data_IF_320076301773
#
_entry.id   IF_320076301773
#
_cell.length_a   1.000
_cell.length_b   1.000
_cell.length_c   1.000
_cell.angle_alpha   90.00
_cell.angle_beta   90.00
_cell.angle_gamma   90.00
#
_symmetry.space_group_name_H-M   'P 1'
#
loop_
_entity.id
_entity.type
_entity.pdbx_description
1 polymer ?
#
# COMPACT_ATOMS: atom_id res chain seq x y z
N UNK A 1 32.38 31.92 -11.07
CA UNK A 1 32.43 31.11 -12.69
C UNK A 1 32.77 29.69 -12.09
N UNK A 2 32.92 29.94 -10.95
CA UNK A 2 34.27 27.97 -10.66
C UNK A 2 32.63 27.30 -10.00
N UNK A 3 31.62 27.57 -9.36
CA UNK A 3 30.66 27.04 -8.21
C UNK A 3 29.75 25.92 -9.70
N UNK A 4 28.98 26.87 -10.74
CA UNK A 4 28.57 26.16 -11.60
C UNK A 4 28.78 25.12 -12.32
N UNK A 5 30.87 25.08 -12.85
CA UNK A 5 31.42 24.00 -13.14
C UNK A 5 31.35 22.60 -12.38
N UNK A 6 31.39 22.68 -10.88
CA UNK A 6 31.42 21.76 -9.93
C UNK A 6 29.97 20.89 -10.07
N UNK A 7 29.34 22.23 -9.85
CA UNK A 7 27.89 21.37 -10.14
C UNK A 7 27.40 20.33 -11.43
N UNK A 8 27.96 20.50 -12.74
CA UNK A 8 27.59 20.60 -13.86
C UNK A 8 28.21 19.15 -13.61
N UNK A 9 29.80 19.09 -13.16
CA UNK A 9 30.23 18.30 -13.42
C UNK A 9 29.87 16.71 -12.30
N UNK A 10 28.75 17.50 -10.93
CA UNK A 10 28.37 16.50 -10.22
C UNK A 10 27.78 15.52 -10.76
N UNK A 11 26.64 15.98 -11.65
CA UNK A 11 25.58 15.89 -12.33
C UNK A 11 25.39 14.78 -13.43
N UNK A 12 26.87 15.10 -14.42
CA UNK A 12 27.52 14.37 -15.20
C UNK A 12 27.92 13.06 -14.66
N UNK A 13 28.43 13.16 -13.44
CA UNK A 13 28.89 11.97 -12.61
C UNK A 13 27.92 10.45 -12.17
N UNK A 14 26.64 11.37 -11.57
CA UNK A 14 25.67 10.76 -11.24
C UNK A 14 25.05 10.22 -12.87
N UNK A 15 24.91 10.62 -13.84
CA UNK A 15 23.97 10.32 -15.05
C UNK A 15 25.03 9.06 -15.23
N UNK A 16 26.33 9.14 -15.26
CA UNK A 16 27.12 8.25 -16.03
C UNK A 16 27.28 6.93 -15.18
N UNK A 17 26.99 6.52 -13.67
CA UNK A 17 26.64 6.15 -12.91
C UNK A 17 25.46 5.35 -13.17
N UNK A 18 24.75 5.46 -13.08
CA UNK A 18 22.87 5.34 -14.02
C UNK A 18 23.34 4.35 -14.88
N UNK A 19 23.64 5.03 -15.82
CA UNK A 19 24.23 4.07 -17.03
C UNK A 19 24.73 3.12 -17.20
N UNK A 20 26.33 3.31 -16.34
CA UNK A 20 26.98 2.05 -16.03
C UNK A 20 26.16 0.63 -15.02
N UNK A 21 25.44 1.25 -14.02
CA UNK A 21 24.39 0.00 -13.63
C UNK A 21 23.41 -0.51 -14.58
N UNK A 22 22.41 0.51 -15.27
CA UNK A 22 21.91 -0.23 -16.48
C UNK A 22 22.63 -0.94 -17.70
N UNK A 23 24.06 -0.76 -17.78
CA UNK A 23 24.39 -1.63 -18.76
C UNK A 23 25.13 -2.69 -17.99
N UNK A 24 25.00 -2.59 -16.94
CA UNK A 24 25.82 -4.31 -16.12
C UNK A 24 24.88 -5.10 -16.19
N UNK A 25 23.37 -4.80 -15.79
CA UNK A 25 22.32 -5.48 -15.89
C UNK A 25 21.78 -6.03 -16.92
N UNK A 26 22.44 -5.51 -18.74
CA UNK A 26 22.06 -6.23 -19.68
C UNK A 26 23.85 -7.41 -20.23
N UNK A 27 24.50 -7.25 -19.27
CA UNK A 27 25.87 -8.10 -19.90
C UNK A 27 26.06 -9.04 -18.78
N UNK A 28 24.76 -9.57 -19.02
CA UNK A 28 24.61 -11.45 -18.04
C UNK A 28 24.84 -12.63 -19.78
N UNK A 29 25.75 -12.31 -20.34
CA UNK A 29 25.88 -13.59 -21.82
C UNK A 29 26.61 -14.61 -21.13
N UNK A 30 25.93 -15.53 -20.37
CA UNK A 30 26.36 -16.69 -19.80
C UNK A 30 26.89 -17.54 -21.03
N UNK A 31 27.63 -18.24 -21.40
CA UNK A 31 28.13 -19.04 -22.72
C UNK A 31 27.28 -19.71 -22.91
N UNK A 32 26.39 -20.09 -24.34
CA UNK A 32 25.27 -21.26 -24.26
C UNK A 32 25.92 -22.59 -24.37
N UNK A 33 25.54 -23.57 -23.64
CA UNK A 33 25.81 -25.02 -23.97
C UNK A 33 25.57 -25.51 -25.17
N UNK A 34 26.41 -26.56 -25.47
CA UNK A 34 26.50 -27.00 -27.46
C UNK A 34 25.19 -27.82 -27.76
N UNK A 35 24.19 -27.99 -27.20
CA UNK A 35 22.99 -28.75 -27.19
C UNK A 35 21.34 -28.00 -28.02
N UNK A 36 21.37 -26.61 -28.19
CA UNK A 36 20.44 -26.14 -28.51
C UNK A 36 20.81 -25.74 -29.91
N UNK A 37 20.52 -27.06 -30.97
CA UNK A 37 19.75 -26.82 -32.00
C UNK A 37 18.47 -27.48 -32.56
N UNK A 38 17.31 -27.03 -32.46
CA UNK A 38 16.14 -27.47 -32.92
C UNK A 38 15.34 -26.32 -32.84
N UNK A 39 15.48 -25.14 -33.59
CA UNK A 39 13.95 -24.42 -34.44
C UNK A 39 13.62 -23.39 -34.07
N UNK A 40 13.49 -23.68 -32.33
CA UNK A 40 12.15 -22.99 -31.69
C UNK A 40 12.89 -22.70 -30.57
N UNK A 41 13.73 -22.13 -30.16
CA UNK A 41 13.86 -21.67 -28.74
C UNK A 41 13.38 -20.96 -27.94
N UNK A 42 11.79 -21.91 -27.45
CA UNK A 42 10.84 -21.22 -26.40
C UNK A 42 11.47 -20.69 -25.30
N UNK A 43 12.05 -19.28 -24.96
CA UNK A 43 12.37 -18.68 -23.74
C UNK A 43 11.15 -18.17 -23.63
N UNK A 44 11.33 -18.54 -22.00
CA UNK A 44 9.93 -17.58 -21.34
C UNK A 44 10.32 -16.36 -21.59
N UNK A 45 9.14 -15.56 -21.24
CA UNK A 45 9.71 -13.63 -21.64
C UNK A 45 10.01 -13.65 -20.30
N UNK A 46 10.91 -12.78 -19.99
CA UNK A 46 11.11 -12.30 -18.95
C UNK A 46 10.11 -11.99 -17.82
N UNK A 47 10.33 -12.07 -16.03
CA UNK A 47 9.07 -11.72 -15.33
C UNK A 47 9.03 -10.31 -15.37
N UNK A 48 7.37 -10.44 -15.97
CA UNK A 48 6.78 -9.32 -15.67
C UNK A 48 6.39 -8.77 -14.52
N UNK A 49 6.15 -7.32 -14.01
CA UNK A 49 5.48 -7.62 -12.78
C UNK A 49 4.13 -7.38 -12.73
N UNK A 50 3.34 -8.16 -12.08
CA UNK A 50 1.85 -7.66 -11.60
C UNK A 50 1.84 -6.18 -11.98
N UNK A 51 0.71 -5.57 -12.89
CA UNK A 51 0.57 -3.99 -12.92
C UNK A 51 0.02 -4.15 -11.63
N UNK A 52 -0.85 -4.59 -10.94
CA UNK A 52 -1.74 -4.77 -9.71
C UNK A 52 -0.93 -4.65 -8.37
N UNK A 53 0.14 -5.23 -8.47
CA UNK A 53 1.87 -5.17 -7.42
C UNK A 53 2.22 -3.73 -7.46
N UNK A 54 2.37 -3.42 -9.18
CA UNK A 54 3.32 -2.04 -9.14
C UNK A 54 2.07 -1.30 -8.62
N UNK A 55 0.91 -1.03 -9.01
CA UNK A 55 0.09 -0.14 -8.61
C UNK A 55 -0.18 -0.02 -6.76
N UNK A 56 0.02 -1.28 -6.34
CA UNK A 56 -0.19 -1.38 -4.83
C UNK A 56 1.18 -0.56 -4.42
N UNK A 57 2.95 -0.91 -4.81
CA UNK A 57 3.74 -0.39 -4.68
C UNK A 57 3.61 1.36 -4.68
N UNK A 58 2.89 1.89 -5.85
CA UNK A 58 2.70 3.27 -6.05
C UNK A 58 2.12 3.85 -5.04
N UNK A 59 0.99 3.09 -4.72
CA UNK A 59 -0.19 3.81 -3.56
C UNK A 59 0.53 3.79 -1.99
N UNK A 60 1.17 2.39 -1.73
CA UNK A 60 2.10 2.88 -0.30
C UNK A 60 3.19 3.35 -0.53
N UNK A 61 3.84 3.75 -1.35
CA UNK A 61 4.75 4.84 -1.42
C UNK A 61 4.39 6.29 -1.30
N UNK A 62 3.72 6.23 -2.27
CA UNK A 62 3.16 7.70 -2.48
C UNK A 62 2.24 8.42 -1.32
N UNK A 63 2.12 7.11 -0.59
CA UNK A 63 1.29 7.53 1.12
C UNK A 63 2.24 7.60 1.68
N UNK A 64 3.32 6.79 2.10
CA UNK A 64 4.52 7.03 2.96
C UNK A 64 5.12 8.44 2.78
N UNK A 65 4.99 8.80 1.57
CA UNK A 65 5.96 10.29 1.16
C UNK A 65 5.22 11.37 1.87
N UNK A 66 3.95 11.33 1.51
CA UNK A 66 2.82 12.40 2.20
C UNK A 66 3.10 12.14 3.97
N UNK A 67 3.30 11.21 4.34
CA UNK A 67 3.30 11.10 5.98
C UNK A 67 4.88 12.07 6.00
N UNK A 68 5.82 11.62 5.09
CA UNK A 68 6.92 12.37 5.34
C UNK A 68 6.90 13.95 5.01
N UNK A 69 6.10 14.54 4.19
CA UNK A 69 6.08 15.60 3.70
C UNK A 69 5.17 16.56 4.52
N UNK A 70 4.63 15.54 5.59
CA UNK A 70 3.83 16.90 6.00
C UNK A 70 3.07 16.52 7.59
N UNK A 71 3.36 17.19 8.61
CA UNK A 71 3.18 16.79 9.89
C UNK A 71 1.33 16.34 10.23
N UNK A 72 0.68 17.21 10.06
CA UNK A 72 -0.32 17.90 10.20
C UNK A 72 -1.24 16.17 9.20
N UNK A 73 -0.81 16.12 8.06
CA UNK A 73 -1.98 14.71 7.43
C UNK A 73 -0.96 13.25 7.82
N UNK A 74 0.51 13.41 8.48
CA UNK A 74 0.92 11.86 9.44
C UNK A 74 0.19 12.06 10.79
N UNK A 75 -0.08 12.53 11.57
CA UNK A 75 -0.91 12.87 12.40
C UNK A 75 -2.58 12.64 12.32
N UNK A 76 -3.06 13.01 11.64
CA UNK A 76 -4.81 12.94 11.11
C UNK A 76 -4.80 10.91 10.53
N UNK A 77 -4.09 10.88 9.68
CA UNK A 77 -3.85 9.44 9.04
C UNK A 77 -3.61 8.71 10.03
N UNK A 78 -2.39 8.68 10.89
CA UNK A 78 -2.58 7.68 12.11
C UNK A 78 -3.77 7.83 13.05
N UNK A 79 -4.36 9.00 13.63
CA UNK A 79 -5.37 8.66 14.36
C UNK A 79 -6.31 8.04 13.83
N UNK A 80 -6.83 8.44 12.43
CA UNK A 80 -7.72 7.94 11.91
C UNK A 80 -7.46 6.04 11.44
N UNK A 81 -6.60 5.64 11.24
CA UNK A 81 -6.45 4.34 10.97
C UNK A 81 -6.25 3.85 12.66
N UNK A 82 -5.88 4.25 13.46
CA UNK A 82 -5.70 3.76 14.95
C UNK A 82 -7.19 3.28 15.18
N UNK A 83 -8.30 4.29 15.10
CA UNK A 83 -9.33 3.70 15.49
C UNK A 83 -10.34 2.76 14.35
N UNK A 84 -9.96 2.96 13.00
CA UNK A 84 -10.28 1.45 12.13
C UNK A 84 -9.59 0.37 12.65
N UNK A 85 -8.41 0.66 13.14
CA UNK A 85 -7.95 -1.18 13.30
C UNK A 85 -8.35 -1.14 14.68
N UNK A 86 -8.63 -0.47 15.75
CA UNK A 86 -9.35 -1.32 16.81
C UNK A 86 -10.47 -1.76 16.84
N UNK A 87 -11.25 -1.04 15.76
CA UNK A 87 -12.42 -1.33 15.46
C UNK A 87 -12.71 -2.44 14.34
N UNK A 88 -11.59 -3.14 14.06
CA UNK A 88 -11.45 -4.02 13.10
C UNK A 88 -10.90 -5.01 13.88
N UNK A 89 -10.14 -4.69 15.12
CA UNK A 89 -9.47 -5.61 16.17
C UNK A 89 -10.58 -6.35 16.92
N UNK A 90 -11.39 -5.46 17.20
CA UNK A 90 -12.95 -5.50 18.25
C UNK A 90 -13.93 -6.62 17.40
N UNK A 91 -13.92 -6.31 16.74
CA UNK A 91 -14.89 -7.06 15.65
C UNK A 91 -14.49 -8.32 14.93
N UNK A 92 -13.35 -8.63 14.70
CA UNK A 92 -12.78 -9.59 14.47
C UNK A 92 -11.95 -10.67 15.51
N UNK A 93 -12.06 -9.94 16.77
CA UNK A 93 -11.97 -10.87 18.23
C UNK A 93 -13.56 -11.54 18.52
N UNK A 94 -14.12 -10.92 18.57
CA UNK A 94 -15.89 -11.19 18.92
C UNK A 94 -16.41 -11.23 18.41
N UNK A 95 -17.43 -11.96 18.03
CA UNK A 95 -18.89 -12.43 17.08
C UNK A 95 -19.75 -11.64 17.56
N UNK A 96 -19.84 -11.58 18.91
CA UNK A 96 -21.25 -10.64 19.00
C UNK A 96 -20.65 -9.30 18.83
N UNK A 97 -19.60 -8.70 19.50
CA UNK A 97 -19.15 -7.58 18.75
C UNK A 97 -19.45 -7.24 17.18
N UNK A 98 -19.10 -8.11 16.33
CA UNK A 98 -19.48 -7.82 15.10
C UNK A 98 -20.78 -8.14 14.89
N UNK A 99 -21.82 -8.99 15.89
CA UNK A 99 -23.34 -8.66 14.92
C UNK A 99 -23.71 -7.36 15.93
N UNK A 100 -23.34 -6.98 16.49
CA UNK A 100 -24.00 -5.62 17.37
C UNK A 100 -23.63 -4.23 16.51
N UNK A 101 -22.24 -4.65 15.42
CA UNK A 101 -21.61 -3.41 14.95
C UNK A 101 -22.48 -3.54 13.33
N UNK A 102 -22.91 -4.40 13.29
CA UNK A 102 -23.87 -4.76 12.28
C UNK A 102 -25.12 -4.48 12.34
N UNK A 103 -25.56 -4.44 13.48
CA UNK A 103 -26.85 -4.01 13.79
C UNK A 103 -27.09 -2.48 13.57
N UNK A 104 -26.27 -2.17 14.24
CA UNK A 104 -25.91 -0.31 14.34
C UNK A 104 -24.98 0.04 13.12
N UNK A 105 -24.48 -0.39 12.08
CA UNK A 105 -24.10 0.34 11.17
C UNK A 105 -25.35 -0.19 9.77
N UNK A 106 -25.92 -1.52 9.70
CA UNK A 106 -26.30 -2.08 9.34
C UNK A 106 -25.75 -3.03 7.79
N UNK A 107 -24.48 -3.05 7.93
CA UNK A 107 -23.15 -3.25 7.35
C UNK A 107 -22.20 -3.86 8.08
N UNK A 108 -21.91 -5.24 7.70
CA UNK A 108 -20.72 -5.78 8.15
C UNK A 108 -19.24 -5.24 7.93
N UNK A 109 -18.81 -4.93 8.89
CA UNK A 109 -17.16 -4.49 8.73
C UNK A 109 -16.03 -5.29 8.20
N UNK A 110 -15.45 -5.27 7.09
CA UNK A 110 -14.51 -5.99 6.62
C UNK A 110 -13.10 -5.93 7.24
N UNK A 111 -12.29 -6.87 7.74
CA UNK A 111 -10.97 -6.95 8.40
C UNK A 111 -10.20 -6.62 6.89
N UNK A 112 -9.35 -5.45 6.78
CA UNK A 112 -8.26 -5.74 5.90
C UNK A 112 -7.31 -6.85 6.14
N UNK A 113 -6.50 -7.21 4.73
CA UNK A 113 -5.92 -8.56 4.91
C UNK A 113 -4.41 -7.67 4.16
N UNK A 114 -3.08 -7.86 5.22
CA UNK A 114 -2.18 -6.82 4.62
C UNK A 114 -1.59 -7.87 3.13
N UNK A 115 -1.94 -9.28 2.94
CA UNK A 115 -1.40 -9.97 1.98
C UNK A 115 -2.27 -9.25 0.46
N UNK A 116 -3.73 -9.00 0.66
CA UNK A 116 -4.66 -8.70 -0.28
C UNK A 116 -4.61 -7.31 -0.74
N UNK A 117 -4.16 -7.34 -2.18
CA UNK A 117 -3.56 -5.81 -2.39
C UNK A 117 -4.48 -4.83 -2.58
N UNK A 118 -6.12 -5.30 -2.78
CA UNK A 118 -6.66 -4.01 -2.58
C UNK A 118 -7.72 -4.20 -1.20
N UNK A 119 -7.26 -4.77 -0.16
CA UNK A 119 -8.13 -4.92 0.97
C UNK A 119 -8.40 -4.16 1.57
N UNK A 120 -7.56 -3.30 1.98
CA UNK A 120 -6.85 -2.32 2.85
C UNK A 120 -7.84 -0.99 2.30
N UNK A 121 -8.20 -0.81 0.91
CA UNK A 121 -8.79 0.34 0.35
C UNK A 121 -10.22 -0.23 0.08
N UNK A 122 -10.95 -1.09 0.05
CA UNK A 122 -12.27 -2.10 -0.10
C UNK A 122 -12.95 -2.15 1.38
N UNK A 123 -11.77 -1.90 3.05
CA UNK A 123 -12.74 -1.88 4.25
C UNK A 123 -12.71 -0.50 4.36
N UNK A 124 -11.59 0.89 3.86
CA UNK A 124 -11.56 1.83 4.38
C UNK A 124 -13.09 2.54 3.09
N UNK A 125 -13.46 2.06 2.03
CA UNK A 125 -14.27 2.25 1.16
C UNK A 125 -15.61 1.86 1.56
N UNK A 126 -15.88 1.12 2.60
CA UNK A 126 -17.18 0.23 3.34
C UNK A 126 -17.44 1.39 4.48
N UNK A 127 -16.15 1.66 5.15
CA UNK A 127 -16.22 2.66 6.33
C UNK A 127 -16.95 3.99 5.80
N UNK A 128 -16.40 4.46 4.70
CA UNK A 128 -16.92 5.76 4.36
C UNK A 128 -18.16 5.74 3.92
N UNK A 129 -18.63 4.08 3.28
CA UNK A 129 -20.46 4.52 2.69
C UNK A 129 -20.93 4.16 3.96
N UNK A 130 -20.60 3.50 5.07
CA UNK A 130 -20.99 3.75 6.15
C UNK A 130 -21.39 5.13 6.84
N UNK A 131 -20.31 6.30 7.12
CA UNK A 131 -20.78 7.42 7.33
C UNK A 131 -21.49 8.25 6.33
N UNK A 132 -21.63 8.10 5.12
CA UNK A 132 -22.55 8.73 4.52
C UNK A 132 -23.89 8.37 3.80
N UNK A 133 -23.91 6.75 4.59
CA UNK A 133 -25.75 6.41 5.27
C UNK A 133 -26.03 6.46 5.70
N UNK A 134 -25.18 6.64 7.05
CA UNK A 134 -25.62 6.76 8.61
C UNK A 134 -25.22 7.91 9.52
N UNK A 135 -24.50 9.11 8.59
CA UNK A 135 -23.92 10.15 9.39
C UNK A 135 -22.98 9.63 10.08
N UNK A 136 -22.17 11.18 10.52
CA UNK A 136 -20.75 10.67 11.13
C UNK A 136 -20.75 10.86 12.81
N UNK A 137 -22.82 10.72 13.66
CA UNK A 137 -22.59 10.35 14.67
C UNK A 137 -22.29 8.59 14.99
N UNK A 138 -22.90 7.70 13.59
CA UNK A 138 -22.43 6.72 14.10
C UNK A 138 -21.18 5.95 14.47
N UNK A 139 -20.00 6.39 13.67
CA UNK A 139 -18.82 6.25 14.19
C UNK A 139 -18.23 6.83 15.70
N UNK A 140 -18.89 8.44 15.77
CA UNK A 140 -18.61 8.70 17.54
C UNK A 140 -19.06 7.64 18.14
N UNK A 141 -20.07 6.66 18.39
CA UNK A 141 -20.46 6.10 19.00
C UNK A 141 -19.59 4.71 19.48
N UNK A 142 -19.40 4.14 18.61
CA UNK A 142 -18.31 3.35 18.10
C UNK A 142 -17.05 3.37 19.06
N UNK A 143 -16.62 4.90 19.40
CA UNK A 143 -15.18 4.45 19.79
C UNK A 143 -14.88 3.75 21.45
N UNK A 144 -13.82 2.65 21.43
CA UNK A 144 -13.67 1.73 21.84
C UNK A 144 -13.78 2.22 23.41
N UNK A 145 -14.11 3.24 24.15
CA UNK A 145 -14.07 3.89 25.65
C UNK A 145 -15.31 4.78 25.88
N UNK A 146 -16.38 4.28 25.21
CA UNK A 146 -17.81 4.76 25.67
C UNK A 146 -18.85 3.41 25.58
N UNK A 147 -18.67 2.91 26.58
CA UNK A 147 -19.71 1.90 26.74
C UNK A 147 -20.27 0.69 25.95
N UNK A 148 -19.15 -0.20 25.72
CA UNK A 148 -19.73 -1.77 25.39
C UNK A 148 -19.68 -3.14 26.21
N UNK A 149 -19.61 -2.50 27.33
CA UNK A 149 -19.64 -3.46 28.72
C UNK A 149 -20.95 -3.04 29.48
N UNK A 150 -22.48 -2.80 28.72
CA UNK A 150 -23.64 -2.83 29.58
C UNK A 150 -24.77 -3.74 28.56
N UNK A 151 -24.26 -5.07 28.39
CA UNK A 151 -25.38 -6.40 29.08
C UNK A 151 -24.64 -7.56 28.67
#
# INVERSE_FOLDING_TARGET
>A
MFLVSRARQSSQQTETQMLKSQQSRLNTKTPIPSWKMSGLEYQLPQHQRCACHLLNLTATTDSALAETNSDSYKSLSRSSFAKCQAMWNKTGRSTLAAEVVENEYKLQLIRPNQTRWNSTFLAVERITRIIQENGEDAIRNAEPGRNFLLE
#
